data_IF_532200718594
#
_entry.id   IF_532200718594
#
_cell.length_a   1.000
_cell.length_b   1.000
_cell.length_c   1.000
_cell.angle_alpha   90.00
_cell.angle_beta   90.00
_cell.angle_gamma   90.00
#
_symmetry.space_group_name_H-M   'P 1'
#
loop_
_entity.id
_entity.type
_entity.pdbx_description
1 polymer ?
#
# COMPACT_ATOMS: atom_id res chain seq x y z
N UNK A 1 2.08 29.90 -26.38
CA UNK A 1 1.73 29.59 -25.52
C UNK A 1 1.31 28.43 -25.17
N UNK A 2 2.19 27.73 -23.87
CA UNK A 2 1.46 25.76 -23.73
C UNK A 2 1.13 26.01 -22.31
N UNK A 3 -0.38 25.13 -22.09
CA UNK A 3 -1.27 25.26 -20.97
C UNK A 3 -1.24 25.12 -20.01
N UNK A 4 0.35 24.83 -19.80
CA UNK A 4 0.88 24.56 -18.27
C UNK A 4 1.30 25.84 -17.40
N UNK A 5 1.10 27.20 -18.47
CA UNK A 5 0.81 28.34 -17.57
C UNK A 5 -0.28 28.34 -16.34
N UNK A 6 -1.34 28.02 -17.13
CA UNK A 6 -2.58 28.42 -16.39
C UNK A 6 -2.89 27.51 -15.14
N UNK A 7 -1.85 26.58 -14.69
CA UNK A 7 -2.31 25.57 -13.36
C UNK A 7 -0.79 25.90 -12.71
N UNK A 8 -0.86 27.21 -12.04
CA UNK A 8 0.36 27.33 -11.09
C UNK A 8 0.30 26.56 -9.63
N UNK A 9 0.42 25.17 -9.54
CA UNK A 9 -0.08 24.45 -8.63
C UNK A 9 0.86 25.31 -7.31
N UNK A 10 0.24 25.28 -6.45
CA UNK A 10 0.94 25.97 -5.00
C UNK A 10 1.97 24.94 -4.70
N UNK A 11 2.86 25.51 -3.77
CA UNK A 11 3.63 24.80 -2.97
C UNK A 11 3.07 24.70 -1.38
N UNK A 12 2.93 23.05 -1.16
CA UNK A 12 2.24 22.64 0.25
C UNK A 12 2.97 23.42 1.52
N UNK A 13 2.10 24.39 1.98
CA UNK A 13 2.27 24.58 3.47
C UNK A 13 2.90 23.27 4.25
N UNK A 14 4.40 22.98 4.38
CA UNK A 14 4.52 21.65 5.07
C UNK A 14 4.49 22.18 6.52
N UNK A 15 4.67 23.15 7.06
CA UNK A 15 4.63 23.72 8.47
C UNK A 15 3.23 23.20 9.60
N UNK A 16 2.32 24.36 8.66
CA UNK A 16 0.84 23.87 9.42
C UNK A 16 0.30 22.10 9.04
N UNK A 17 1.01 21.33 8.27
CA UNK A 17 0.25 19.98 8.25
C UNK A 17 1.70 19.22 9.31
N UNK A 18 2.86 19.58 9.70
CA UNK A 18 3.53 19.14 10.71
C UNK A 18 2.76 19.42 12.32
N UNK A 19 2.50 20.86 12.47
CA UNK A 19 1.52 20.92 13.48
C UNK A 19 0.31 20.41 13.83
N UNK A 20 -0.09 19.56 12.60
CA UNK A 20 -1.71 19.25 12.59
C UNK A 20 -1.10 17.59 13.08
N UNK A 21 0.08 17.31 12.21
CA UNK A 21 -0.01 15.42 12.84
C UNK A 21 0.81 15.73 14.25
N UNK A 22 1.50 16.58 14.79
CA UNK A 22 1.84 16.60 15.78
C UNK A 22 0.59 16.45 16.94
N UNK A 23 -0.11 17.28 17.03
CA UNK A 23 -1.54 17.37 17.87
C UNK A 23 -2.24 16.32 17.99
N UNK A 24 -2.23 15.49 16.46
CA UNK A 24 -2.97 14.16 16.96
C UNK A 24 -2.07 13.21 17.02
N UNK A 25 -0.45 12.95 16.84
CA UNK A 25 -0.43 12.54 17.56
C UNK A 25 -0.02 12.69 19.27
N UNK A 26 -0.02 13.75 19.96
CA UNK A 26 0.04 14.14 20.82
C UNK A 26 -1.48 13.18 21.99
N UNK A 27 -2.36 13.42 21.01
CA UNK A 27 -3.79 13.07 21.20
C UNK A 27 -4.24 11.37 21.35
N UNK A 28 -3.55 11.03 20.22
CA UNK A 28 -3.11 9.75 20.11
C UNK A 28 -1.96 9.47 21.86
N UNK A 29 -1.43 9.48 22.12
CA UNK A 29 -0.13 9.35 23.14
C UNK A 29 -0.95 9.67 24.67
N UNK A 30 -1.84 10.95 24.30
CA UNK A 30 -2.87 10.94 25.77
C UNK A 30 -3.83 9.96 26.11
N UNK A 31 -4.74 9.28 24.80
CA UNK A 31 -5.72 8.28 24.75
C UNK A 31 -4.90 7.12 24.94
N UNK A 32 -3.87 6.72 24.53
CA UNK A 32 -2.84 5.19 24.96
C UNK A 32 -3.17 4.95 26.38
N UNK A 33 -2.46 6.42 27.28
CA UNK A 33 -2.20 6.63 28.56
C UNK A 33 -3.41 5.96 29.45
N UNK A 34 -4.58 6.63 29.06
CA UNK A 34 -5.99 6.45 29.31
C UNK A 34 -6.61 4.90 29.22
N UNK A 35 -6.08 4.12 28.09
CA UNK A 35 -6.58 2.94 27.88
C UNK A 35 -5.73 1.93 28.47
N UNK A 36 -4.23 2.29 28.89
CA UNK A 36 -3.21 1.33 29.29
C UNK A 36 -3.86 1.64 31.08
N UNK A 37 -4.05 2.51 31.56
CA UNK A 37 -4.88 2.70 32.80
C UNK A 37 -5.95 1.60 33.62
N UNK A 38 -7.28 2.03 32.35
CA UNK A 38 -8.07 1.26 32.09
C UNK A 38 -8.28 0.02 32.14
N UNK A 39 -7.01 -0.33 31.53
CA UNK A 39 -6.79 -1.68 31.09
C UNK A 39 -5.70 -2.55 32.51
N UNK A 40 -5.23 -2.00 33.26
CA UNK A 40 -4.80 -2.37 34.37
C UNK A 40 -6.00 -2.39 35.48
N UNK A 41 -6.91 -1.62 35.45
CA UNK A 41 -8.61 -1.47 36.29
C UNK A 41 -8.92 -2.37 36.19
N UNK A 42 -9.05 -2.83 35.00
CA UNK A 42 -10.15 -3.93 33.94
C UNK A 42 -9.34 -5.26 34.60
N UNK A 43 -7.56 -5.45 34.68
CA UNK A 43 -6.83 -6.82 35.02
C UNK A 43 -6.93 -6.81 36.37
N UNK A 44 -7.29 -5.78 37.42
CA UNK A 44 -7.47 -5.97 38.28
C UNK A 44 -8.61 -6.62 38.85
N UNK A 45 -9.95 -6.07 38.51
CA UNK A 45 -11.35 -6.20 38.60
C UNK A 45 -11.65 -7.54 38.47
N UNK A 46 -11.15 -7.99 37.13
CA UNK A 46 -10.92 -9.46 36.81
C UNK A 46 -10.87 -10.64 37.25
N UNK A 47 -9.82 -9.93 38.38
CA UNK A 47 -9.32 -10.98 39.45
C UNK A 47 -10.03 -11.65 40.04
N UNK A 48 -10.43 -12.83 40.71
CA UNK A 48 -11.45 -13.10 41.86
C UNK A 48 -13.14 -13.55 41.05
N UNK A 49 -12.75 -14.15 40.03
CA UNK A 49 -13.87 -14.78 39.09
C UNK A 49 -13.93 -16.13 39.87
N UNK A 50 -12.83 -16.92 39.48
CA UNK A 50 -12.23 -18.27 39.99
C UNK A 50 -12.78 -18.44 41.71
N UNK A 51 -12.29 -17.76 42.61
CA UNK A 51 -12.70 -17.20 43.82
C UNK A 51 -14.01 -17.10 44.35
N UNK A 52 -15.00 -16.58 43.34
CA UNK A 52 -16.21 -16.03 43.39
C UNK A 52 -17.73 -18.03 43.28
N UNK A 53 -16.60 -18.47 41.63
CA UNK A 53 -16.83 -19.68 41.40
C UNK A 53 -16.76 -20.54 42.60
N UNK A 54 -15.84 -21.04 43.20
CA UNK A 54 -15.90 -21.79 44.41
C UNK A 54 -16.42 -21.14 45.85
N UNK A 55 -16.38 -20.32 45.83
CA UNK A 55 -17.57 -19.83 47.47
C UNK A 55 -18.69 -19.85 47.21
N UNK A 56 -19.16 -19.98 45.58
CA UNK A 56 -20.37 -20.06 44.98
C UNK A 56 -20.83 -21.79 45.08
N UNK A 57 -19.76 -22.35 44.41
CA UNK A 57 -19.98 -23.87 44.81
C UNK A 57 -20.22 -24.40 46.36
N UNK A 58 -19.14 -23.79 47.04
CA UNK A 58 -19.41 -24.47 48.60
C UNK A 58 -20.73 -23.98 49.41
N UNK A 59 -21.25 -22.70 48.98
CA UNK A 59 -22.25 -22.18 50.27
C UNK A 59 -24.05 -23.01 48.98
N UNK A 60 -23.35 -23.55 48.02
CA UNK A 60 -24.67 -24.29 47.42
C UNK A 60 -24.64 -25.70 47.70
N UNK A 61 -23.48 -26.55 48.03
CA UNK A 61 -23.43 -27.58 48.07
C UNK A 61 -23.68 -27.71 49.48
N UNK A 62 -23.58 -26.56 50.66
CA UNK A 62 -24.59 -26.55 51.74
C UNK A 62 -26.09 -26.58 51.66
N UNK A 63 -26.12 -25.64 50.67
CA UNK A 63 -27.73 -25.43 50.68
C UNK A 63 -28.45 -26.86 50.83
N UNK A 64 -27.32 -27.50 49.86
CA UNK A 64 -28.03 -28.91 49.54
C UNK A 64 -27.56 -30.08 50.66
N UNK A 65 -26.66 -29.75 51.38
CA UNK A 65 -26.60 -30.74 52.33
C UNK A 65 -27.61 -30.87 53.28
N UNK A 66 -28.13 -29.13 53.41
CA UNK A 66 -29.09 -28.77 54.23
C UNK A 66 -30.68 -29.13 53.71
N UNK A 67 -31.00 -29.11 52.64
CA UNK A 67 -31.87 -29.77 52.02
C UNK A 67 -31.87 -31.25 52.44
N UNK A 68 -30.95 -31.93 52.16
CA UNK A 68 -31.02 -33.65 52.14
C UNK A 68 -31.21 -34.06 53.64
N UNK A 69 -31.04 -33.32 54.69
CA UNK A 69 -30.81 -33.22 56.14
C UNK A 69 -32.54 -32.99 56.14
N UNK A 70 -32.73 -31.74 56.05
CA UNK A 70 -34.51 -31.68 55.88
C UNK A 70 -35.46 -32.64 55.07
N UNK A 71 -35.24 -33.43 54.40
CA UNK A 71 -35.83 -34.20 53.57
C UNK A 71 -35.84 -35.77 54.40
N UNK A 72 -34.49 -35.87 55.05
CA UNK A 72 -34.85 -37.06 55.64
C UNK A 72 -35.69 -37.26 57.18
N UNK A 73 -35.38 -35.95 57.61
CA UNK A 73 -35.95 -35.28 58.80
C UNK A 73 -37.66 -35.16 58.36
N UNK A 74 -38.09 -34.99 57.25
CA UNK A 74 -39.44 -34.67 57.04
C UNK A 74 -39.99 -36.17 56.54
N UNK A 75 -39.06 -37.15 56.49
CA UNK A 75 -39.57 -38.66 55.79
C UNK A 75 -39.74 -39.53 57.51
N UNK A 76 -39.07 -38.96 58.07
CA UNK A 76 -39.29 -39.79 59.73
C UNK A 76 -39.75 -39.17 60.58
N UNK A 77 -40.36 -37.77 60.14
CA UNK A 77 -42.08 -37.03 60.85
C UNK A 77 -42.84 -37.44 60.28
N UNK A 78 -42.28 -38.17 58.92
CA UNK A 78 -43.94 -38.66 58.23
C UNK A 78 -44.10 -39.73 58.63
N UNK A 79 -43.50 -40.98 58.85
CA UNK A 79 -43.70 -42.28 59.49
C UNK A 79 -43.74 -42.43 60.75
N UNK A 80 -43.51 -41.76 61.86
CA UNK A 80 -44.20 -41.15 63.13
C UNK A 80 -44.99 -40.94 63.16
N UNK A 81 -45.76 -39.71 61.98
CA UNK A 81 -47.37 -39.81 62.28
C UNK A 81 -48.17 -40.33 61.50
N UNK A 82 -47.47 -41.59 60.97
CA UNK A 82 -48.52 -42.66 60.36
C UNK A 82 -48.55 -43.78 61.06
N UNK A 83 -47.14 -44.07 62.61
CA UNK A 83 -47.14 -44.29 63.51
C UNK A 83 -48.48 -44.34 64.62
N UNK A 84 -48.44 -42.69 64.80
CA UNK A 84 -49.66 -42.76 65.61
C UNK A 84 -50.51 -43.00 64.86
N UNK A 85 -51.12 -42.55 63.81
CA UNK A 85 -52.51 -43.16 63.44
C UNK A 85 -52.57 -44.34 63.42
N UNK A 86 -51.65 -45.16 62.74
CA UNK A 86 -52.05 -46.80 63.58
C UNK A 86 -52.09 -47.23 65.02
N UNK A 87 -51.25 -46.65 65.81
CA UNK A 87 -51.97 -46.74 67.43
C UNK A 87 -53.14 -46.00 67.87
N UNK A 88 -53.37 -44.85 67.07
CA UNK A 88 -54.66 -44.61 67.26
C UNK A 88 -55.83 -45.47 66.84
N UNK A 89 -55.76 -45.96 65.54
CA UNK A 89 -56.79 -46.94 65.10
C UNK A 89 -56.87 -47.91 66.07
N UNK A 90 -55.72 -48.73 66.70
CA UNK A 90 -56.19 -49.73 67.44
C UNK A 90 -56.70 -49.62 68.89
N UNK A 91 -56.32 -48.17 69.34
CA UNK A 91 -57.10 -47.43 70.49
C UNK A 91 -58.30 -47.05 70.52
N UNK A 92 -59.04 -47.32 69.08
CA UNK A 92 -60.26 -47.25 68.73
C UNK A 92 -60.60 -48.38 68.62
N UNK A 93 -60.02 -49.24 68.32
CA UNK A 93 -61.00 -50.82 68.07
C UNK A 93 -60.67 -51.14 69.52
N UNK A 94 -59.21 -51.25 70.74
CA UNK A 94 -59.86 -51.84 71.86
C UNK A 94 -60.62 -51.17 72.61
N UNK A 95 -61.46 -49.81 72.71
CA UNK A 95 -62.23 -49.13 72.85
C UNK A 95 -63.64 -49.95 72.67
N UNK A 96 -63.77 -49.83 71.15
CA UNK A 96 -64.90 -50.66 70.69
C UNK A 96 -65.34 -51.98 71.53
N UNK A 97 -64.05 -52.78 71.41
CA UNK A 97 -64.19 -54.07 71.79
C UNK A 97 -64.61 -54.00 73.79
N UNK A 98 -63.95 -52.76 74.40
CA UNK A 98 -64.50 -52.94 75.71
C UNK A 98 -65.69 -52.77 76.10
N UNK A 99 -66.43 -52.06 74.64
CA UNK A 99 -67.46 -51.34 75.07
C UNK A 99 -68.66 -52.62 74.40
N UNK A 100 -68.09 -53.22 73.43
CA UNK A 100 -68.64 -54.66 73.15
C UNK A 100 -68.87 -55.69 74.05
N UNK A 101 -68.19 -55.93 74.74
CA UNK A 101 -68.04 -57.05 76.35
C UNK A 101 -68.37 -56.20 76.89
N UNK A 102 -68.66 -54.66 77.54
CA UNK A 102 -69.33 -54.46 78.08
C UNK A 102 -70.89 -54.37 78.05
N UNK A 103 -71.64 -54.31 77.27
CA UNK A 103 -72.80 -54.34 76.47
C UNK A 103 -73.33 -56.59 76.68
N UNK A 104 -71.88 -57.19 76.64
CA UNK A 104 -72.28 -58.04 76.71
C UNK A 104 -72.70 -58.88 77.56
N UNK A 105 -71.78 -58.25 79.04
CA UNK A 105 -71.81 -58.54 80.52
C UNK A 105 -73.53 -58.29 80.67
N UNK A 106 -73.40 -56.77 80.64
CA UNK A 106 -74.20 -56.35 81.04
C UNK A 106 -75.31 -55.76 82.64
N UNK A 107 -73.81 -56.10 83.44
CA UNK A 107 -73.51 -55.61 84.76
C UNK A 107 -72.43 -54.68 85.21
N UNK A 108 -72.78 -53.74 85.95
CA UNK A 108 -71.67 -53.07 86.47
C UNK A 108 -70.35 -53.46 86.95
N UNK A 109 -70.08 -54.07 88.29
CA UNK A 109 -69.80 -54.75 89.20
C UNK A 109 -69.54 -56.00 88.95
N UNK A 110 -68.31 -57.24 89.16
CA UNK A 110 -67.91 -58.71 89.52
C UNK A 110 -69.18 -58.89 90.72
N UNK A 111 -69.41 -58.27 91.63
CA UNK A 111 -70.18 -58.62 92.31
C UNK A 111 -71.98 -58.61 92.63
N UNK A 112 -72.18 -57.75 91.80
CA UNK A 112 -73.32 -57.44 91.06
C UNK A 112 -74.11 -58.68 90.43
N UNK A 113 -72.83 -59.09 89.62
CA UNK A 113 -73.51 -60.69 89.13
C UNK A 113 -73.63 -61.55 90.54
N UNK A 114 -72.48 -61.99 90.94
CA UNK A 114 -72.57 -63.23 91.74
C UNK A 114 -73.64 -62.57 93.34
N UNK A 115 -74.12 -61.65 93.56
CA UNK A 115 -75.12 -60.88 94.24
C UNK A 115 -76.47 -61.59 93.35
N UNK A 116 -76.51 -61.70 92.27
CA UNK A 116 -77.61 -62.15 91.67
C UNK A 116 -77.59 -63.58 91.00
N UNK A 117 -77.04 -63.97 91.22
CA UNK A 117 -76.42 -65.21 90.98
C UNK A 117 -76.84 -66.11 92.80
N UNK A 118 -76.38 -65.98 93.68
CA UNK A 118 -76.56 -65.92 94.94
C UNK A 118 -78.73 -65.90 95.28
N UNK A 119 -79.11 -64.52 94.66
CA UNK A 119 -80.33 -64.33 94.53
C UNK A 119 -81.26 -65.56 93.59
N UNK A 120 -80.95 -66.09 92.43
CA UNK A 120 -81.43 -66.87 92.08
C UNK A 120 -81.54 -68.32 92.38
N UNK A 121 -80.54 -68.60 92.91
CA UNK A 121 -79.97 -69.85 93.85
C UNK A 121 -80.81 -70.17 95.39
N UNK A 122 -80.81 -68.98 95.75
CA UNK A 122 -81.93 -68.97 97.03
C UNK A 122 -82.93 -69.25 96.87
N UNK A 123 -83.70 -68.44 95.53
CA UNK A 123 -84.93 -68.72 94.99
C UNK A 123 -85.11 -69.97 94.42
N UNK A 124 -84.21 -70.82 93.84
CA UNK A 124 -84.73 -72.34 93.07
C UNK A 124 -84.34 -73.22 94.51
N UNK A 125 -83.83 -72.73 95.78
CA UNK A 125 -83.99 -73.10 96.82
C UNK A 125 -85.10 -73.36 98.07
N UNK A 126 -85.59 -72.36 97.91
CA UNK A 126 -86.64 -71.74 98.97
C UNK A 126 -87.94 -71.59 98.44
N UNK A 127 -88.34 -72.05 97.04
CA UNK A 127 -89.30 -71.36 96.36
C UNK A 127 -89.97 -73.17 95.59
N UNK A 128 -91.11 -72.74 95.51
CA UNK A 128 -91.89 -74.11 94.73
C UNK A 128 -92.21 -73.30 93.00
N UNK A 129 -91.62 -73.63 92.55
CA UNK A 129 -91.50 -73.04 91.08
C UNK A 129 -91.58 -74.08 89.90
N UNK A 130 -92.56 -74.10 88.99
CA UNK A 130 -92.79 -74.88 87.72
C UNK A 130 -91.12 -75.74 87.10
N UNK A 131 -91.00 -76.82 86.81
CA UNK A 131 -89.99 -77.51 85.98
C UNK A 131 -89.47 -76.44 84.88
N UNK A 132 -90.01 -75.71 83.88
CA UNK A 132 -90.57 -75.02 83.05
C UNK A 132 -89.95 -73.58 83.63
N UNK A 133 -89.59 -72.97 84.92
CA UNK A 133 -88.94 -71.57 84.86
C UNK A 133 -87.73 -72.02 85.54
N UNK A 134 -87.56 -72.84 86.63
CA UNK A 134 -86.37 -73.86 87.35
C UNK A 134 -85.32 -74.29 86.15
N UNK A 135 -85.80 -74.57 85.42
CA UNK A 135 -84.99 -74.77 84.12
C UNK A 135 -84.48 -72.98 83.13
N UNK A 136 -85.56 -71.79 83.27
CA UNK A 136 -85.27 -71.12 83.06
C UNK A 136 -84.02 -70.41 84.17
N UNK A 137 -84.55 -70.57 85.10
CA UNK A 137 -83.25 -69.78 86.25
C UNK A 137 -82.15 -70.48 86.22
N UNK A 138 -81.89 -71.69 86.34
CA UNK A 138 -80.97 -72.47 85.88
C UNK A 138 -79.85 -71.68 84.80
N UNK A 139 -80.44 -71.76 83.52
CA UNK A 139 -80.17 -71.02 82.18
C UNK A 139 -79.78 -69.61 82.47
N UNK A 140 -79.99 -68.72 83.03
CA UNK A 140 -79.99 -67.23 84.00
C UNK A 140 -78.45 -67.90 84.66
N UNK A 141 -78.21 -68.63 85.39
CA UNK A 141 -77.21 -68.69 86.38
C UNK A 141 -75.69 -69.39 85.44
N UNK A 142 -76.57 -70.26 84.54
CA UNK A 142 -75.43 -70.25 83.59
C UNK A 142 -74.76 -69.26 82.67
N UNK A 143 -75.12 -68.37 82.51
CA UNK A 143 -75.31 -67.71 81.77
C UNK A 143 -74.49 -66.21 82.24
N UNK A 144 -74.70 -65.94 83.60
CA UNK A 144 -74.21 -65.21 84.62
C UNK A 144 -72.53 -65.85 84.93
N UNK A 145 -72.33 -67.00 85.03
CA UNK A 145 -71.43 -67.52 85.18
C UNK A 145 -70.25 -67.47 84.17
N UNK A 146 -70.46 -67.56 82.93
CA UNK A 146 -70.01 -67.32 81.96
C UNK A 146 -69.74 -65.68 81.29
N UNK A 147 -70.40 -65.03 81.78
CA UNK A 147 -70.16 -63.49 81.79
C UNK A 147 -69.28 -63.04 82.72
N UNK A 148 -69.08 -63.79 83.92
CA UNK A 148 -67.99 -63.57 85.44
C UNK A 148 -66.32 -63.36 84.40
N UNK A 149 -65.46 -64.25 83.68
CA UNK A 149 -64.45 -64.46 82.92
C UNK A 149 -64.31 -63.48 82.07
N UNK A 150 -65.70 -62.80 81.41
CA UNK A 150 -65.88 -61.84 80.47
C UNK A 150 -65.24 -60.45 81.44
N UNK A 151 -65.99 -60.19 82.98
CA UNK A 151 -65.43 -59.43 83.52
C UNK A 151 -63.77 -59.11 83.71
N UNK A 152 -63.47 -60.56 83.35
CA UNK A 152 -62.30 -59.99 84.20
C UNK A 152 -61.09 -59.78 82.63
N UNK A 153 -61.86 -60.12 81.21
CA UNK A 153 -60.97 -59.44 80.18
C UNK A 153 -61.71 -58.26 79.74
N UNK A 154 -62.67 -57.32 80.07
CA UNK A 154 -62.99 -56.72 79.94
C UNK A 154 -62.00 -55.25 80.81
N UNK A 155 -62.26 -55.57 82.30
CA UNK A 155 -61.23 -54.83 82.62
C UNK A 155 -59.98 -54.47 81.97
N UNK A 156 -59.50 -56.05 81.81
CA UNK A 156 -57.91 -55.93 81.50
C UNK A 156 -57.75 -54.96 79.95
N UNK A 157 -58.87 -54.96 78.97
CA UNK A 157 -58.68 -54.58 78.08
C UNK A 157 -58.79 -52.41 78.02
N UNK A 158 -59.98 -52.16 78.99
CA UNK A 158 -60.10 -51.10 79.21
C UNK A 158 -59.15 -50.32 80.01
N UNK A 159 -58.65 -51.25 81.20
CA UNK A 159 -56.76 -50.32 82.04
C UNK A 159 -55.90 -50.17 80.46
N UNK A 160 -56.07 -51.18 79.40
CA UNK A 160 -54.87 -51.33 78.78
C UNK A 160 -55.31 -50.09 77.35
N UNK A 161 -56.48 -49.64 76.76
CA UNK A 161 -57.22 -49.16 76.23
C UNK A 161 -57.17 -47.37 76.92
N UNK A 162 -56.87 -47.32 78.50
CA UNK A 162 -56.77 -46.55 78.96
C UNK A 162 -55.53 -45.84 79.30
N UNK A 163 -54.40 -46.41 79.54
CA UNK A 163 -53.08 -46.15 79.62
C UNK A 163 -51.97 -46.16 78.10
N UNK A 164 -52.69 -46.69 77.00
CA UNK A 164 -52.36 -46.70 75.74
C UNK A 164 -52.08 -45.74 75.23
N UNK A 165 -52.31 -44.15 75.51
CA UNK A 165 -51.96 -43.21 75.28
C UNK A 165 -50.58 -42.57 75.76
N UNK A 166 -50.40 -42.30 77.43
CA UNK A 166 -49.34 -42.59 77.41
C UNK A 166 -48.04 -43.06 77.48
N UNK A 167 -48.18 -44.74 77.09
CA UNK A 167 -47.19 -45.57 76.83
C UNK A 167 -46.93 -45.87 75.87
N UNK A 168 -47.46 -45.18 74.47
CA UNK A 168 -47.70 -45.55 72.95
C UNK A 168 -47.16 -44.25 72.17
N UNK A 169 -48.33 -43.39 72.62
CA UNK A 169 -48.57 -42.11 71.28
C UNK A 169 -47.70 -40.51 71.91
N UNK A 170 -47.78 -40.42 73.79
CA UNK A 170 -47.04 -39.33 73.98
C UNK A 170 -45.26 -39.69 73.56
N UNK A 171 -44.49 -40.88 74.28
CA UNK A 171 -43.41 -41.13 73.43
C UNK A 171 -43.11 -40.45 71.82
N UNK A 172 -43.77 -40.96 71.42
CA UNK A 172 -44.07 -40.22 69.49
C UNK A 172 -44.00 -39.30 69.43
N UNK A 173 -45.44 -38.56 69.95
CA UNK A 173 -45.20 -36.98 70.08
C UNK A 173 -43.81 -36.28 70.45
N UNK A 174 -43.94 -36.30 71.44
CA UNK A 174 -42.30 -35.97 71.90
C UNK A 174 -40.91 -36.35 70.79
N UNK A 175 -41.03 -37.37 70.52
CA UNK A 175 -39.69 -37.57 69.13
C UNK A 175 -40.58 -36.45 67.81
N UNK A 176 -41.41 -36.61 67.40
CA UNK A 176 -42.22 -35.65 66.65
C UNK A 176 -41.98 -34.07 66.74
N UNK A 177 -41.55 -33.62 68.06
CA UNK A 177 -41.89 -32.45 68.27
C UNK A 177 -39.99 -31.62 68.36
N UNK A 178 -39.34 -33.00 69.02
CA UNK A 178 -37.86 -32.64 68.82
C UNK A 178 -37.27 -32.63 66.96
N UNK A 179 -38.14 -33.10 66.36
CA UNK A 179 -37.62 -33.78 64.82
C UNK A 179 -38.08 -32.34 64.20
N UNK A 180 -39.38 -31.82 64.74
CA UNK A 180 -39.85 -30.45 64.19
C UNK A 180 -38.96 -29.34 64.73
N UNK A 181 -38.20 -29.31 65.93
CA UNK A 181 -37.00 -28.63 65.94
C UNK A 181 -35.87 -28.32 65.37
N UNK A 182 -35.58 -29.96 65.06
CA UNK A 182 -34.31 -29.74 64.29
C UNK A 182 -34.62 -29.62 63.13
N UNK A 183 -35.49 -29.74 62.55
CA UNK A 183 -36.19 -29.06 60.84
C UNK A 183 -36.01 -27.92 60.92
N UNK A 184 -36.65 -27.04 61.90
CA UNK A 184 -36.42 -25.06 61.95
C UNK A 184 -35.25 -24.78 62.14
N UNK A 185 -34.42 -25.78 63.28
CA UNK A 185 -32.46 -25.22 63.11
C UNK A 185 -32.12 -25.17 61.67
N UNK A 186 -32.16 -26.27 61.11
CA UNK A 186 -31.57 -26.76 59.54
C UNK A 186 -32.62 -25.59 58.49
N UNK A 187 -33.35 -25.17 58.60
CA UNK A 187 -34.50 -24.32 57.60
C UNK A 187 -33.77 -22.87 57.67
N UNK A 188 -33.86 -22.49 59.15
CA UNK A 188 -33.03 -20.77 59.37
C UNK A 188 -31.50 -21.09 59.18
N UNK A 189 -30.68 -22.32 59.03
CA UNK A 189 -29.09 -22.22 58.76
C UNK A 189 -29.07 -22.24 57.35
N UNK A 190 -30.23 -23.08 56.51
CA UNK A 190 -30.11 -22.93 54.90
C UNK A 190 -31.10 -21.58 54.49
N UNK A 191 -31.47 -20.97 55.14
CA UNK A 191 -31.66 -19.10 54.94
C UNK A 191 -30.93 -18.37 55.08
N UNK A 192 -30.20 -18.76 56.63
CA UNK A 192 -28.45 -17.97 56.24
C UNK A 192 -27.27 -18.23 55.26
N UNK A 193 -27.25 -19.37 54.82
CA UNK A 193 -26.74 -19.67 53.71
C UNK A 193 -27.00 -19.05 52.37
N UNK A 194 -28.71 -19.12 52.12
CA UNK A 194 -28.69 -18.46 50.66
C UNK A 194 -28.85 -16.99 50.94
N UNK A 195 -29.03 -16.38 52.48
CA UNK A 195 -28.17 -14.61 52.34
C UNK A 195 -26.79 -14.53 51.95
N UNK A 196 -26.23 -15.41 52.54
CA UNK A 196 -24.50 -15.08 51.80
C UNK A 196 -24.60 -15.52 50.39
N UNK A 197 -25.63 -16.67 49.82
CA UNK A 197 -25.54 -16.84 48.52
C UNK A 197 -26.05 -15.16 47.68
N UNK A 198 -26.92 -15.14 48.15
CA UNK A 198 -27.43 -13.66 47.86
C UNK A 198 -26.50 -12.16 47.61
N UNK A 199 -25.80 -12.05 49.02
CA UNK A 199 -24.86 -11.23 49.08
C UNK A 199 -23.44 -11.76 48.07
N UNK A 200 -22.80 -12.89 48.19
CA UNK A 200 -22.26 -13.29 47.12
C UNK A 200 -22.42 -12.77 45.60
N UNK A 201 -23.88 -13.17 45.09
CA UNK A 201 -24.04 -12.86 43.79
C UNK A 201 -24.26 -11.20 43.43
N UNK A 202 -24.78 -10.34 44.50
CA UNK A 202 -25.07 -8.91 44.01
C UNK A 202 -23.41 -8.03 44.61
N UNK A 203 -22.76 -8.83 45.20
CA UNK A 203 -21.43 -7.85 45.09
C UNK A 203 -20.62 -8.53 44.07
N UNK A 204 -20.86 -9.73 43.37
CA UNK A 204 -20.71 -9.62 41.76
C UNK A 204 -20.96 -9.33 40.67
N UNK A 205 -22.01 -9.21 40.83
CA UNK A 205 -22.80 -8.48 40.08
C UNK A 205 -22.52 -6.65 39.81
N UNK A 206 -22.45 -6.75 40.76
CA UNK A 206 -22.13 -4.76 41.38
C UNK A 206 -20.50 -4.74 40.40
N UNK A 207 -19.24 -5.59 40.82
CA UNK A 207 -18.24 -5.88 40.37
C UNK A 207 -18.21 -5.56 38.95
N UNK A 208 -19.42 -6.59 38.46
CA UNK A 208 -19.41 -7.13 37.15
C UNK A 208 -20.36 -6.09 35.99
N UNK A 209 -20.74 -4.91 36.56
CA UNK A 209 -21.49 -3.85 36.46
C UNK A 209 -19.80 -2.81 36.02
N UNK A 210 -19.83 -2.73 37.27
CA UNK A 210 -18.23 -1.43 37.35
C UNK A 210 -17.30 -1.76 36.19
N UNK A 211 -16.84 -3.49 35.87
CA UNK A 211 -16.18 -4.03 34.70
C UNK A 211 -16.58 -3.64 33.19
N UNK A 212 -18.22 -3.98 33.24
CA UNK A 212 -18.59 -3.37 32.02
C UNK A 212 -18.72 -1.99 31.79
N UNK A 213 -18.67 -1.07 31.81
CA UNK A 213 -18.43 0.46 32.57
C UNK A 213 -17.25 0.45 32.08
N UNK A 214 -15.94 -0.11 32.80
CA UNK A 214 -15.01 0.05 32.00
C UNK A 214 -14.11 -0.43 31.14
N UNK A 215 -14.82 -1.58 30.47
CA UNK A 215 -14.97 -1.79 29.13
C UNK A 215 -15.21 -0.91 28.05
N UNK A 216 -16.65 -0.59 28.26
CA UNK A 216 -17.27 0.40 27.66
C UNK A 216 -16.40 1.38 27.61
N UNK A 217 -15.79 2.47 28.22
CA UNK A 217 -14.90 2.99 28.44
C UNK A 217 -13.54 2.83 27.38
N UNK A 218 -12.87 1.96 27.88
CA UNK A 218 -11.67 1.33 26.94
C UNK A 218 -12.37 1.48 25.89
N UNK A 219 -13.46 0.68 25.33
CA UNK A 219 -13.78 0.79 24.04
C UNK A 219 -13.94 2.04 23.32
N UNK A 220 -14.67 2.62 23.93
CA UNK A 220 -15.00 4.38 23.45
C UNK A 220 -13.39 5.04 23.30
N UNK A 221 -12.71 5.03 24.31
CA UNK A 221 -11.13 5.66 23.97
C UNK A 221 -10.46 4.63 22.55
N UNK A 222 -10.57 3.26 22.80
CA UNK A 222 -10.43 2.41 21.73
C UNK A 222 -10.77 3.22 20.02
N UNK A 223 -11.90 3.29 20.02
CA UNK A 223 -12.83 4.01 18.99
C UNK A 223 -11.66 5.44 18.31
N UNK A 224 -11.98 6.47 19.43
CA UNK A 224 -11.98 7.62 19.36
C UNK A 224 -9.89 7.58 19.02
N UNK A 225 -9.15 6.60 19.33
CA UNK A 225 -7.65 6.50 19.28
C UNK A 225 -7.34 5.64 17.36
N UNK A 226 -8.78 5.25 17.15
CA UNK A 226 -8.69 4.83 15.80
C UNK A 226 -9.16 5.87 14.75
N UNK A 227 -10.55 6.62 15.27
CA UNK A 227 -10.53 8.07 14.34
C UNK A 227 -9.12 8.59 14.40
N UNK A 228 -8.26 9.06 15.01
CA UNK A 228 -7.06 9.95 15.23
C UNK A 228 -6.31 9.54 14.60
N UNK A 229 -6.06 7.75 14.39
CA UNK A 229 -5.19 7.56 13.67
C UNK A 229 -5.95 7.63 12.21
N UNK A 230 -7.02 7.65 11.65
CA UNK A 230 -7.23 7.73 10.54
C UNK A 230 -7.11 9.20 10.08
N UNK A 231 -7.63 10.20 10.76
CA UNK A 231 -7.17 11.47 10.81
C UNK A 231 -5.97 11.74 10.27
N UNK A 232 -4.75 11.59 10.79
CA UNK A 232 -3.36 11.36 10.86
C UNK A 232 -3.45 11.03 9.30
N UNK A 233 -3.92 9.48 9.04
CA UNK A 233 -3.51 8.56 7.31
C UNK A 233 -3.75 10.05 6.52
N UNK A 234 -5.22 10.46 6.70
CA UNK A 234 -5.54 11.17 5.54
C UNK A 234 -4.88 12.50 5.45
N UNK A 235 -4.40 13.11 6.24
CA UNK A 235 -3.92 14.38 6.56
C UNK A 235 -2.34 13.92 6.02
N UNK A 236 -1.91 12.82 6.17
CA UNK A 236 -0.49 12.20 5.52
C UNK A 236 -0.79 11.98 4.09
N UNK A 237 -1.99 11.36 3.77
CA UNK A 237 -2.10 11.24 2.01
C UNK A 237 -2.45 12.38 1.32
N UNK A 238 -3.13 13.57 1.47
CA UNK A 238 -3.20 14.54 1.41
C UNK A 238 -2.02 15.44 0.91
N UNK A 239 -1.12 15.58 1.86
CA UNK A 239 0.24 15.99 2.00
C UNK A 239 1.02 15.57 1.11
N UNK A 240 0.57 13.81 0.68
CA UNK A 240 1.54 13.23 -0.12
C UNK A 240 1.48 13.59 -1.83
N UNK A 241 0.03 13.78 -1.61
CA UNK A 241 -0.92 13.66 -3.03
C UNK A 241 -0.38 15.29 -3.85
N UNK A 242 -0.46 16.33 -2.32
CA UNK A 242 0.11 17.60 -2.91
C UNK A 242 1.12 17.39 -3.16
N UNK A 243 2.29 16.90 -2.67
CA UNK A 243 3.83 16.56 -2.87
C UNK A 243 3.71 16.12 -4.48
N UNK A 244 2.83 14.77 -4.59
CA UNK A 244 3.23 14.48 -5.87
C UNK A 244 2.79 15.59 -7.10
N UNK A 245 1.22 16.06 -6.91
CA UNK A 245 1.32 17.60 -7.62
C UNK A 245 2.14 18.58 -8.06
N UNK A 246 3.01 18.75 -6.91
CA UNK A 246 3.79 20.10 -7.21
C UNK A 246 4.80 19.63 -7.78
N UNK A 247 5.60 18.35 -7.59
CA UNK A 247 6.44 17.39 -8.24
C UNK A 247 6.33 17.55 -9.65
N UNK A 248 5.12 16.45 -10.19
CA UNK A 248 4.86 16.33 -11.58
C UNK A 248 4.79 17.70 -12.35
N UNK A 249 4.43 18.88 -11.74
CA UNK A 249 4.12 20.20 -12.38
C UNK A 249 5.98 21.07 -12.59
N UNK A 250 6.63 20.77 -11.43
CA UNK A 250 8.25 20.63 -12.02
C UNK A 250 9.01 19.84 -12.62
N UNK A 251 8.20 18.73 -12.91
CA UNK A 251 8.78 17.60 -13.62
C UNK A 251 8.25 18.26 -15.25
N UNK A 252 7.12 18.64 -15.45
CA UNK A 252 6.55 19.01 -17.00
C UNK A 252 7.04 20.44 -17.40
N UNK A 253 7.43 21.26 -16.31
CA UNK A 253 8.17 23.14 -16.69
C UNK A 253 9.53 22.18 -16.70
N UNK A 254 9.75 21.77 -16.21
CA UNK A 254 11.57 21.54 -16.77
C UNK A 254 11.51 20.56 -17.79
N UNK A 255 10.93 19.83 -18.48
CA UNK A 255 10.25 19.02 -19.74
C UNK A 255 10.12 19.77 -20.71
N UNK A 256 9.49 20.37 -20.49
CA UNK A 256 8.92 21.98 -21.49
C UNK A 256 9.67 22.48 -21.72
N UNK A 257 11.10 23.08 -21.15
CA UNK A 257 12.00 23.74 -21.21
C UNK A 257 12.84 22.61 -21.56
N UNK A 258 13.49 21.70 -21.11
CA UNK A 258 14.19 20.42 -22.22
C UNK A 258 13.97 20.91 -23.64
N UNK A 259 12.58 20.12 -24.09
CA UNK A 259 12.22 20.23 -25.23
C UNK A 259 12.27 21.64 -25.84
N UNK A 260 12.12 22.74 -25.90
CA UNK A 260 12.03 23.47 -26.30
C UNK A 260 13.80 24.10 -26.62
N UNK A 261 14.52 23.50 -25.59
CA UNK A 261 15.66 23.96 -25.53
C UNK A 261 16.83 22.71 -26.56
N UNK A 262 15.68 21.85 -27.03
CA UNK A 262 16.19 21.08 -27.77
C UNK A 262 16.02 21.02 -29.28
N UNK A 263 14.78 21.82 -30.17
CA UNK A 263 13.84 21.90 -30.81
C UNK A 263 14.85 23.81 -30.97
N UNK A 264 15.49 24.41 -30.03
CA UNK A 264 16.00 25.26 -30.67
C UNK A 264 17.12 24.86 -31.00
N UNK A 265 17.96 24.37 -30.62
CA UNK A 265 19.52 23.51 -31.01
C UNK A 265 19.09 22.63 -32.07
N UNK A 266 18.69 21.82 -32.72
CA UNK A 266 18.10 21.16 -33.91
C UNK A 266 17.93 21.98 -34.77
N UNK A 267 17.42 23.09 -34.34
CA UNK A 267 16.73 23.62 -35.56
C UNK A 267 18.36 25.14 -35.71
N UNK A 268 19.20 25.16 -34.87
CA UNK A 268 20.39 26.43 -35.26
C UNK A 268 21.51 25.37 -35.57
N UNK A 269 21.35 23.90 -35.23
CA UNK A 269 22.38 23.16 -35.87
C UNK A 269 21.88 22.48 -37.38
N UNK A 270 20.80 22.65 -38.11
CA UNK A 270 20.17 22.70 -39.31
C UNK A 270 20.59 23.74 -40.43
N UNK A 271 20.64 25.42 -39.35
CA UNK A 271 20.71 26.72 -39.95
C UNK A 271 22.35 26.77 -39.75
N UNK A 272 23.16 26.63 -39.40
CA UNK A 272 24.27 26.16 -39.45
C UNK A 272 24.95 25.07 -40.60
N UNK A 273 24.86 24.18 -40.66
CA UNK A 273 24.56 22.81 -41.86
C UNK A 273 23.94 23.55 -43.02
N UNK A 274 22.59 24.28 -43.27
CA UNK A 274 22.73 25.06 -43.78
C UNK A 274 23.49 26.06 -44.56
N UNK A 275 23.99 26.71 -43.89
CA UNK A 275 25.50 27.50 -43.55
C UNK A 275 26.41 27.18 -44.75
N UNK A 276 26.90 26.09 -43.85
CA UNK A 276 28.04 25.87 -44.45
C UNK A 276 27.77 24.75 -45.74
N UNK A 277 26.51 23.96 -46.22
CA UNK A 277 26.72 23.89 -47.31
C UNK A 277 26.45 24.41 -48.63
N UNK A 278 25.95 26.12 -48.53
CA UNK A 278 25.90 27.29 -49.43
C UNK A 278 27.29 27.14 -49.21
N UNK A 279 27.91 27.94 -48.44
CA UNK A 279 29.35 28.53 -48.55
C UNK A 279 30.21 27.14 -49.53
N UNK A 280 29.70 25.83 -49.32
CA UNK A 280 30.68 24.45 -49.80
C UNK A 280 29.99 25.05 -51.20
N UNK A 281 28.92 25.28 -51.54
CA UNK A 281 28.33 25.57 -53.06
C UNK A 281 28.76 27.00 -53.83
N UNK A 282 29.27 28.07 -53.08
CA UNK A 282 29.83 29.10 -53.39
C UNK A 282 31.34 28.78 -54.02
N UNK A 283 31.92 28.31 -52.93
CA UNK A 283 33.05 27.93 -53.07
C UNK A 283 33.53 27.03 -54.40
N UNK A 284 32.70 26.09 -55.01
CA UNK A 284 32.78 25.04 -56.09
C UNK A 284 32.49 25.84 -57.46
N UNK A 285 31.96 26.98 -57.77
CA UNK A 285 31.81 28.41 -58.55
C UNK A 285 33.35 28.54 -59.23
N UNK A 286 34.31 28.40 -58.20
CA UNK A 286 36.30 28.61 -58.69
C UNK A 286 36.33 27.45 -59.80
N UNK A 287 35.80 28.44 -60.59
CA UNK A 287 36.16 27.60 -62.26
C UNK A 287 37.55 26.82 -62.20
N UNK A 288 37.77 25.55 -62.35
CA UNK A 288 38.89 24.34 -62.28
C UNK A 288 39.61 24.84 -63.96
N UNK A 289 41.73 25.00 -63.60
CA UNK A 289 42.26 25.19 -65.15
C UNK A 289 42.08 26.31 -65.67
N UNK A 290 41.20 27.25 -65.07
CA UNK A 290 41.59 28.72 -65.84
C UNK A 290 42.26 29.62 -65.79
N UNK A 291 43.19 29.00 -65.22
CA UNK A 291 44.71 29.99 -65.11
C UNK A 291 45.79 29.34 -65.59
N UNK A 292 45.65 28.10 -65.76
CA UNK A 292 46.35 27.49 -66.84
C UNK A 292 46.46 27.59 -68.17
N UNK A 293 45.49 27.64 -68.42
CA UNK A 293 44.29 27.65 -69.97
C UNK A 293 45.07 29.44 -70.06
N UNK A 294 44.53 30.42 -69.57
CA UNK A 294 45.22 31.70 -69.72
C UNK A 294 46.11 31.82 -70.22
N UNK A 295 47.65 30.88 -68.86
CA UNK A 295 48.64 31.09 -69.09
C UNK A 295 49.51 30.41 -70.68
N UNK A 296 48.65 28.98 -71.05
CA UNK A 296 49.05 28.72 -72.31
C UNK A 296 48.42 30.01 -73.39
N UNK A 297 47.62 30.68 -73.15
CA UNK A 297 46.85 31.32 -74.53
C UNK A 297 47.99 32.61 -74.71
N UNK A 298 48.23 33.42 -73.20
CA UNK A 298 49.63 34.13 -73.13
C UNK A 298 50.72 34.00 -73.49
N UNK A 299 51.29 32.63 -74.25
CA UNK A 299 52.29 32.11 -74.19
C UNK A 299 52.07 31.80 -75.92
N UNK A 300 51.01 31.13 -76.14
CA UNK A 300 50.59 30.95 -77.92
C UNK A 300 50.56 32.62 -78.33
N UNK A 301 50.05 33.79 -77.25
CA UNK A 301 50.11 35.00 -78.30
C UNK A 301 51.01 35.41 -78.32
N UNK A 302 52.42 35.73 -77.44
CA UNK A 302 53.69 35.80 -77.75
C UNK A 302 54.31 35.40 -78.36
N UNK A 303 54.62 34.01 -78.61
CA UNK A 303 55.20 33.28 -79.66
C UNK A 303 54.40 33.46 -81.49
N UNK A 304 53.33 33.95 -81.41
CA UNK A 304 53.03 34.42 -82.76
C UNK A 304 52.96 35.82 -83.05
N UNK A 305 53.46 36.46 -81.96
CA UNK A 305 54.31 37.82 -82.21
C UNK A 305 55.61 38.04 -82.98
N UNK A 306 56.49 36.87 -82.65
CA UNK A 306 57.94 36.51 -83.26
C UNK A 306 57.15 35.83 -84.54
N UNK A 307 56.27 34.96 -84.59
CA UNK A 307 56.46 34.66 -86.19
C UNK A 307 55.36 35.66 -87.16
N UNK A 308 54.72 36.29 -86.95
CA UNK A 308 54.31 37.65 -87.51
C UNK A 308 55.97 38.99 -87.84
N UNK A 309 56.72 39.34 -86.49
CA UNK A 309 57.86 40.07 -86.78
C UNK A 309 58.75 39.53 -87.59
N UNK A 310 59.13 38.22 -87.57
CA UNK A 310 59.89 37.43 -88.52
C UNK A 310 58.95 37.77 -90.38
N UNK A 311 58.10 37.72 -90.22
CA UNK A 311 58.08 38.13 -91.96
C UNK A 311 57.72 39.47 -91.99
N UNK A 312 57.65 40.17 -90.72
CA UNK A 312 58.27 41.81 -91.03
C UNK A 312 59.59 41.85 -91.20
N UNK A 313 60.39 41.81 -91.39
CA UNK A 313 61.87 41.39 -91.26
C UNK A 313 62.42 41.03 -92.65
N UNK A 314 61.96 40.34 -93.32
CA UNK A 314 61.96 39.97 -94.88
C UNK A 314 61.46 40.96 -96.08
N UNK A 315 60.79 41.97 -95.79
CA UNK A 315 59.77 42.65 -96.25
C UNK A 315 60.53 44.31 -96.01
N UNK A 316 61.81 44.54 -95.42
CA UNK A 316 62.70 45.95 -95.42
C UNK A 316 63.73 45.78 -96.02
N UNK A 317 64.38 44.60 -96.85
CA UNK A 317 65.39 44.95 -97.60
C UNK A 317 65.07 45.89 -99.23
N UNK A 318 64.30 46.43 -99.32
CA UNK A 318 64.69 47.58 -100.56
C UNK A 318 64.35 48.77 -100.71
N UNK A 319 65.43 49.84 -99.42
CA UNK A 319 65.63 50.90 -100.61
C UNK A 319 66.77 51.69 -99.46
N UNK A 320 67.66 52.49 -100.11
CA UNK A 320 69.06 53.06 -99.32
C UNK A 320 69.12 54.24 -98.95
N UNK A 321 69.57 55.25 -98.49
CA UNK A 321 70.44 55.95 -97.92
C UNK A 321 68.64 57.30 -97.12
N UNK A 322 68.90 57.69 -96.56
CA UNK A 322 70.29 58.65 -95.91
C UNK A 322 70.10 59.50 -95.05
N UNK A 323 71.68 60.34 -94.14
CA UNK A 323 71.91 60.95 -93.33
C UNK A 323 71.08 61.36 -92.19
N UNK A 324 70.95 62.13 -90.79
CA UNK A 324 72.27 62.19 -89.77
C UNK A 324 72.28 62.94 -88.60
N UNK A 325 72.78 62.72 -87.57
CA UNK A 325 72.62 63.66 -86.17
C UNK A 325 71.54 63.55 -85.57
N UNK A 326 71.10 64.01 -84.61
CA UNK A 326 72.15 64.11 -83.21
C UNK A 326 71.65 63.66 -81.81
N UNK A 327 72.20 62.94 -81.20
CA UNK A 327 73.41 63.13 -80.07
C UNK A 327 72.05 64.43 -79.12
N UNK A 328 72.72 63.76 -78.08
CA UNK A 328 72.09 64.23 -76.59
C UNK A 328 70.94 63.24 -75.48
N UNK A 329 71.60 63.04 -74.53
CA UNK A 329 72.57 62.56 -73.29
C UNK A 329 72.40 62.45 -72.01
N UNK A 330 72.81 61.56 -71.18
CA UNK A 330 72.89 61.32 -69.48
C UNK A 330 71.81 61.02 -68.82
N UNK A 331 71.38 60.51 -67.44
CA UNK A 331 72.20 59.67 -66.95
C UNK A 331 72.05 58.53 -66.30
N UNK A 332 72.93 58.11 -65.68
CA UNK A 332 72.49 57.24 -64.64
C UNK A 332 71.68 56.86 -63.76
N UNK A 333 71.65 55.40 -62.41
CA UNK A 333 72.13 54.77 -62.19
C UNK A 333 71.76 53.54 -62.20
N UNK A 334 72.16 52.07 -62.04
CA UNK A 334 73.41 51.84 -60.95
C UNK A 334 72.60 51.27 -59.35
N UNK A 335 72.94 50.77 -58.38
CA UNK A 335 74.02 49.39 -58.50
C UNK A 335 73.54 48.27 -57.48
N UNK A 336 73.54 47.19 -57.86
CA UNK A 336 73.98 46.41 -56.73
C UNK A 336 73.18 45.69 -55.80
N UNK A 337 73.44 45.14 -54.91
CA UNK A 337 74.08 43.61 -54.72
C UNK A 337 73.45 42.41 -54.41
N UNK A 338 73.48 40.86 -54.46
CA UNK A 338 74.67 39.87 -54.56
C UNK A 338 75.38 39.71 -53.65
N UNK A 339 75.91 38.92 -52.86
CA UNK A 339 76.88 37.50 -53.59
C UNK A 339 76.90 36.35 -52.03
N UNK A 340 77.55 35.24 -52.20
CA UNK A 340 77.32 34.40 -53.52
C UNK A 340 77.46 32.99 -52.33
N UNK A 341 77.36 31.42 -52.63
CA UNK A 341 77.53 30.46 -52.10
C UNK A 341 77.00 29.35 -52.77
N UNK A 342 77.49 28.58 -53.91
CA UNK A 342 79.12 28.37 -54.08
C UNK A 342 78.63 26.56 -53.22
N UNK A 343 78.64 25.45 -54.69
CA UNK A 343 79.90 24.11 -54.42
C UNK A 343 80.18 23.64 -55.28
N UNK A 344 81.20 23.58 -55.97
CA UNK A 344 81.98 23.08 -57.01
C UNK A 344 81.96 21.35 -57.59
N UNK A 345 82.47 21.00 -58.51
CA UNK A 345 83.47 19.92 -58.71
C UNK A 345 83.52 19.87 -60.25
N UNK A 346 84.46 20.39 -60.93
CA UNK A 346 85.53 19.23 -61.93
C UNK A 346 84.76 17.85 -62.60
N UNK A 347 85.61 17.79 -63.92
CA UNK A 347 86.36 18.03 -64.58
C UNK A 347 86.42 17.68 -66.38
N UNK A 348 86.71 17.60 -67.52
CA UNK A 348 87.68 18.43 -68.26
C UNK A 348 87.67 18.60 -69.65
N UNK A 349 88.43 18.92 -70.36
CA UNK A 349 89.51 18.78 -71.75
C UNK A 349 88.60 17.82 -72.34
N UNK A 350 89.14 17.67 -74.11
CA UNK A 350 90.06 19.05 -75.04
C UNK A 350 89.16 18.25 -76.29
N UNK A 351 89.73 20.03 -76.99
CA UNK A 351 89.31 20.24 -78.29
C UNK A 351 89.15 19.36 -79.67
N UNK A 352 87.89 19.97 -80.76
CA UNK A 352 88.19 20.93 -80.98
C UNK A 352 87.95 21.31 -82.52
N UNK A 353 87.47 22.12 -83.31
CA UNK A 353 87.07 23.01 -84.59
C UNK A 353 86.07 21.66 -85.40
N UNK A 354 84.98 22.38 -85.97
CA UNK A 354 85.70 23.42 -86.78
C UNK A 354 83.94 24.51 -87.54
N UNK A 355 84.53 25.66 -88.24
CA UNK A 355 83.63 26.81 -88.51
C UNK A 355 81.91 26.60 -88.74
N UNK A 356 80.90 27.09 -88.87
CA UNK A 356 80.08 27.81 -89.44
C UNK A 356 78.45 26.67 -89.37
N UNK A 357 77.51 27.28 -89.31
CA UNK A 357 76.99 28.49 -89.97
C UNK A 357 76.08 29.21 -88.25
N UNK A 358 75.45 30.50 -89.12
CA UNK A 358 75.00 31.47 -87.55
C UNK A 358 73.30 31.62 -88.13
N UNK A 359 72.43 30.60 -86.95
CA UNK A 359 71.25 31.08 -87.44
C UNK A 359 70.85 31.91 -86.40
N UNK A 360 69.45 33.05 -86.48
CA UNK A 360 69.41 34.10 -85.58
C UNK A 360 68.58 33.50 -84.23
N UNK A 361 69.24 33.74 -83.24
CA UNK A 361 68.70 33.63 -82.09
C UNK A 361 68.07 35.18 -81.63
N UNK A 362 67.14 34.74 -81.20
CA UNK A 362 66.36 35.83 -80.17
C UNK A 362 66.66 36.00 -78.47
N UNK A 363 66.23 36.73 -78.47
CA UNK A 363 65.95 37.10 -76.67
C UNK A 363 64.33 36.98 -76.00
N UNK A 364 63.91 35.91 -75.34
CA UNK A 364 62.90 35.58 -74.58
C UNK A 364 62.94 36.64 -73.06
N UNK A 365 61.80 37.03 -73.24
CA UNK A 365 61.77 38.13 -71.62
C UNK A 365 61.65 36.99 -70.40
N UNK A 366 62.33 37.74 -69.37
CA UNK A 366 62.31 36.55 -68.52
C UNK A 366 60.87 35.74 -67.71
N UNK A 367 60.11 36.58 -67.63
CA UNK A 367 58.96 36.33 -67.20
C UNK A 367 58.17 34.96 -67.77
N UNK A 368 58.76 35.30 -68.96
CA UNK A 368 57.95 33.85 -70.67
C UNK A 368 58.71 33.16 -70.18
N UNK A 369 60.22 33.10 -70.29
CA UNK A 369 61.03 31.53 -69.99
C UNK A 369 60.19 31.44 -68.38
N UNK A 370 59.88 32.13 -67.61
CA UNK A 370 59.38 30.73 -65.92
C UNK A 370 58.22 30.67 -66.45
N UNK A 371 57.21 31.16 -67.25
CA UNK A 371 55.93 30.52 -68.08
C UNK A 371 56.11 29.00 -69.23
N UNK A 372 57.14 29.18 -69.59
CA UNK A 372 57.86 27.89 -70.57
C UNK A 372 58.33 26.82 -69.65
N UNK A 373 58.87 26.92 -67.98
CA UNK A 373 59.15 26.43 -67.27
C UNK A 373 58.20 25.84 -66.74
N UNK A 374 57.14 26.63 -66.09
CA UNK A 374 55.88 26.07 -65.55
C UNK A 374 54.92 25.08 -65.84
N UNK A 375 55.25 25.40 -67.44
CA UNK A 375 54.56 24.47 -68.61
C UNK A 375 54.75 23.77 -68.80
N UNK A 376 56.13 23.49 -68.10
CA UNK A 376 57.04 22.01 -68.81
C UNK A 376 57.35 22.02 -70.07
N UNK A 377 57.47 22.98 -71.23
CA UNK A 377 57.53 22.97 -72.04
C UNK A 377 59.12 23.45 -72.49
N UNK A 378 60.22 23.10 -73.17
CA UNK A 378 61.43 23.90 -73.80
C UNK A 378 61.42 25.22 -73.96
N UNK A 379 61.51 26.62 -73.81
CA UNK A 379 61.29 27.82 -74.33
C UNK A 379 62.52 27.34 -75.99
N UNK A 380 61.87 28.02 -77.18
CA UNK A 380 62.20 28.29 -78.29
C UNK A 380 63.48 29.00 -78.31
N UNK A 381 64.95 28.93 -78.72
CA UNK A 381 66.21 29.63 -78.85
C UNK A 381 66.22 29.83 -80.33
N UNK A 382 65.90 28.97 -81.40
CA UNK A 382 66.19 29.31 -83.06
C UNK A 382 64.77 29.62 -83.13
N UNK A 383 64.60 30.80 -84.39
CA UNK A 383 63.21 30.93 -84.67
C UNK A 383 62.61 29.51 -85.57
N UNK A 384 63.53 28.71 -85.80
CA UNK A 384 63.06 27.11 -86.08
C UNK A 384 62.39 26.27 -85.37
N UNK A 385 62.28 26.63 -84.29
CA UNK A 385 62.18 26.08 -82.90
C UNK A 385 60.39 26.48 -82.81
N UNK A 386 59.90 28.13 -82.95
CA UNK A 386 59.23 28.60 -82.80
C UNK A 386 57.74 27.76 -83.39
N UNK A 387 57.45 26.91 -84.58
CA UNK A 387 56.65 25.96 -84.77
C UNK A 387 56.39 24.82 -84.01
N UNK A 388 57.25 23.93 -83.68
CA UNK A 388 57.18 22.90 -83.04
C UNK A 388 56.81 23.22 -81.60
N UNK A 389 57.60 24.46 -80.92
CA UNK A 389 56.84 24.57 -79.69
C UNK A 389 55.61 25.14 -79.45
N UNK A 390 54.69 25.63 -80.70
CA UNK A 390 53.55 26.28 -80.82
C UNK A 390 52.52 24.91 -80.79
N UNK A 391 52.76 24.43 -81.91
CA UNK A 391 52.39 22.76 -81.70
C UNK A 391 52.24 22.10 -80.27
N UNK A 392 53.32 21.69 -79.25
CA UNK A 392 53.41 21.36 -78.11
C UNK A 392 52.45 22.02 -76.98
N UNK A 393 52.38 23.74 -77.53
CA UNK A 393 51.11 24.21 -76.27
C UNK A 393 50.07 23.77 -77.04
N UNK A 394 50.00 23.63 -77.99
CA UNK A 394 47.76 23.21 -78.44
C UNK A 394 47.94 21.91 -77.81
N UNK A 395 49.05 21.18 -77.97
CA UNK A 395 48.47 20.01 -77.61
C UNK A 395 48.20 19.94 -75.68
N UNK A 396 49.01 20.83 -75.26
CA UNK A 396 48.87 21.19 -73.78
C UNK A 396 47.41 21.85 -73.56
N UNK A 397 47.20 22.60 -74.31
CA UNK A 397 46.14 23.13 -74.36
C UNK A 397 44.88 22.46 -74.24
N UNK A 398 44.94 21.15 -75.90
CA UNK A 398 43.94 20.42 -76.09
C UNK A 398 43.62 19.71 -74.41
N UNK A 399 44.66 18.96 -74.15
CA UNK A 399 44.74 18.12 -72.85
C UNK A 399 44.01 19.36 -71.36
N UNK A 400 44.61 20.20 -71.37
CA UNK A 400 43.93 21.22 -69.95
C UNK A 400 42.29 21.83 -70.76
N UNK A 401 41.98 22.11 -71.86
CA UNK A 401 40.45 21.96 -72.13
C UNK A 401 39.92 20.63 -71.62
N UNK A 402 40.19 19.45 -72.66
CA UNK A 402 39.59 17.91 -71.91
C UNK A 402 39.73 18.35 -70.08
N UNK A 403 40.91 18.44 -69.77
CA UNK A 403 40.45 18.70 -68.23
C UNK A 403 39.71 19.10 -67.48
N UNK A 404 39.51 20.26 -68.01
CA UNK A 404 38.43 21.56 -67.64
C UNK A 404 37.07 20.66 -68.00
N UNK A 405 36.58 20.11 -69.53
CA UNK A 405 35.37 19.85 -69.34
C UNK A 405 35.18 18.41 -68.73
N UNK A 406 35.73 17.87 -68.50
CA UNK A 406 35.32 16.60 -67.01
C UNK A 406 35.43 17.11 -66.08
N UNK A 407 36.02 17.75 -65.42
CA UNK A 407 36.12 18.81 -64.38
C UNK A 407 34.77 19.43 -64.14
N UNK A 408 34.20 20.51 -64.77
CA UNK A 408 33.06 20.96 -65.24
C UNK A 408 32.13 20.44 -64.55
N UNK A 409 31.91 18.97 -65.26
CA UNK A 409 30.90 17.88 -64.98
C UNK A 409 30.80 17.24 -63.99
N UNK A 410 32.03 17.14 -63.25
CA UNK A 410 32.26 16.80 -62.04
C UNK A 410 31.50 18.16 -60.50
N UNK A 411 32.19 19.59 -61.07
CA UNK A 411 31.41 20.30 -60.70
C UNK A 411 30.37 20.90 -60.68
N UNK A 412 29.59 20.09 -61.51
CA UNK A 412 28.07 20.40 -62.12
C UNK A 412 27.12 19.09 -60.92
N UNK A 413 28.06 18.18 -60.96
CA UNK A 413 27.86 17.11 -60.17
C UNK A 413 27.33 17.45 -58.89
N UNK A 414 28.52 17.97 -58.21
CA UNK A 414 28.64 18.49 -56.99
C UNK A 414 27.59 19.36 -56.59
N UNK A 415 27.32 20.57 -57.41
CA UNK A 415 26.48 21.65 -57.61
C UNK A 415 25.37 21.16 -57.41
N UNK A 416 24.78 20.12 -58.02
CA UNK A 416 23.24 19.31 -58.15
C UNK A 416 23.07 18.63 -57.18
N UNK A 417 24.40 17.70 -56.33
CA UNK A 417 24.28 17.31 -54.89
C UNK A 417 24.26 17.90 -53.39
N UNK A 418 24.80 18.98 -54.10
CA UNK A 418 24.68 20.03 -53.33
C UNK A 418 23.11 21.33 -52.87
N UNK A 419 22.75 21.27 -53.90
CA UNK A 419 21.34 22.54 -54.01
C UNK A 419 20.30 20.99 -53.45
N UNK A 420 20.64 19.96 -53.53
CA UNK A 420 19.07 18.67 -53.01
C UNK A 420 19.15 19.09 -51.77
N UNK A 421 20.79 18.64 -51.39
CA UNK A 421 20.67 18.55 -49.93
C UNK A 421 20.38 19.87 -49.16
N UNK A 422 20.57 21.52 -49.35
CA UNK A 422 20.22 22.84 -48.82
C UNK A 422 18.44 22.59 -49.23
N UNK A 423 17.80 21.97 -49.62
CA UNK A 423 16.72 21.96 -49.70
C UNK A 423 15.99 21.03 -48.84
N UNK A 424 16.37 20.12 -48.80
CA UNK A 424 16.01 18.62 -47.80
C UNK A 424 16.37 19.14 -46.32
N UNK A 425 17.53 20.15 -46.30
CA UNK A 425 17.90 20.97 -44.77
C UNK A 425 16.50 22.05 -44.61
N UNK A 426 16.40 22.54 -45.70
CA UNK A 426 15.16 23.85 -46.29
C UNK A 426 13.56 23.25 -45.65
N UNK A 427 13.72 22.27 -46.38
CA UNK A 427 12.24 21.43 -45.83
C UNK A 427 12.32 20.59 -44.43
N UNK A 428 13.24 20.38 -43.86
CA UNK A 428 13.40 19.84 -42.30
C UNK A 428 13.39 21.11 -41.46
N UNK A 429 13.66 22.49 -41.52
CA UNK A 429 13.79 23.71 -40.92
C UNK A 429 12.49 24.28 -41.18
N UNK A 430 12.01 24.08 -41.99
CA UNK A 430 10.33 24.34 -42.45
C UNK A 430 9.31 23.86 -41.56
N UNK A 431 9.95 22.24 -41.35
CA UNK A 431 9.00 21.36 -39.65
C UNK A 431 9.03 22.33 -38.52
N UNK A 432 10.36 22.49 -38.46
CA UNK A 432 10.47 23.27 -36.94
C UNK A 432 10.14 25.26 -37.18
N UNK A 433 9.75 25.72 -38.34
CA UNK A 433 8.73 27.05 -38.24
C UNK A 433 7.44 27.02 -37.25
N UNK A 434 7.18 27.39 -36.45
CA UNK A 434 5.84 27.86 -35.54
C UNK A 434 4.79 28.36 -36.97
N UNK A 435 3.71 27.67 -37.22
CA UNK A 435 3.13 28.39 -37.92
C UNK A 435 2.25 29.70 -37.41
N UNK A 436 2.57 31.11 -38.59
CA UNK A 436 2.52 31.93 -38.55
C UNK A 436 0.99 32.46 -37.74
N UNK A 437 1.90 33.56 -36.49
CA UNK A 437 0.32 34.16 -35.16
C UNK A 437 -0.46 34.66 -36.46
N UNK A 438 -1.82 34.31 -36.74
CA UNK A 438 -2.75 34.68 -37.32
C UNK A 438 -2.96 35.55 -36.03
N UNK A 439 -2.90 37.28 -35.62
CA UNK A 439 -3.21 37.86 -34.98
C UNK A 439 -4.15 38.86 -35.22
N UNK A 440 -5.66 38.05 -34.32
CA UNK A 440 -7.04 38.20 -34.35
C UNK A 440 -7.15 39.46 -34.21
N UNK A 441 -7.67 40.54 -34.92
CA UNK A 441 -7.19 42.02 -34.22
C UNK A 441 -8.77 42.27 -33.39
N UNK A 442 -8.54 42.15 -32.00
CA UNK A 442 -9.69 42.23 -31.28
C UNK A 442 -9.68 44.04 -31.02
N UNK A 443 -10.38 44.77 -31.83
CA UNK A 443 -10.70 45.95 -31.61
C UNK A 443 -11.70 46.35 -30.08
N UNK A 444 -11.15 47.34 -29.38
CA UNK A 444 -11.29 47.64 -28.95
C UNK A 444 -12.82 49.23 -28.71
N UNK A 445 -13.74 48.34 -28.98
CA UNK A 445 -14.93 49.23 -27.79
C UNK A 445 -15.55 48.24 -26.59
N UNK A 446 -15.56 48.63 -25.81
CA UNK A 446 -16.07 50.14 -24.93
C UNK A 446 -17.52 50.54 -25.12
N UNK A 447 -18.02 50.02 -23.54
CA UNK A 447 -18.94 50.72 -22.79
C UNK A 447 -20.54 50.65 -23.68
N UNK A 448 -21.45 49.95 -23.39
CA UNK A 448 -22.91 50.06 -22.26
C UNK A 448 -22.41 49.49 -20.93
#
# INVERSE_FOLDING_TARGET
>A
MTEAENSKIEKPNFDAYTEKLGSISESIDQIKKKIDNLQKEIKIANRGKEEYNKKKKDIVTRIDSFQNEIDKLENERRGILDQIEQKQKHKKELRVNAQNIKKQIGFENEEDIEKKIREIENKLMTSTISIKEEKVLINQIQALNKNRPLFSSYSKIENAASKYDDETIVPLKAKMDEIREKINKLRNEKKNERNKLKELQNSYQERNSKLNELNNLRDSYSKKMNHYFMERRSITVELEEKKKQYRSYKINLLQAKQQKLKEERERKNLEFEKQNLEKELEDIDALPYREELALIENMLSYLKKFQDEAKMEEAKKQQNSSNKKTNGEVEKTNENDKEEGDNKTKNENKKGKNKKDKQKTFKLDMNILCYFVTAGIAPPVSFDEIDPCISKLHEKRAMYEKKRDDSVKNVENRRKSLTTKIKEIEDKLAVFKPAEYTKGHKTNKAKA
#
